data_IF_894308612091
#
_entry.id   IF_894308612091
#
_cell.length_a   1.000
_cell.length_b   1.000
_cell.length_c   1.000
_cell.angle_alpha   90.00
_cell.angle_beta   90.00
_cell.angle_gamma   90.00
#
_symmetry.space_group_name_H-M   'P 1'
#
loop_
_entity.id
_entity.type
_entity.pdbx_description
1 polymer ?
#
# COMPACT_ATOMS: atom_id res chain seq x y z
N UNK A 1 -10.28 -33.40 -21.05
CA UNK A 1 -10.71 -32.59 -21.53
C UNK A 1 -11.21 -31.50 -21.12
N UNK A 2 -11.55 -30.28 -22.25
CA UNK A 2 -11.86 -29.07 -22.17
C UNK A 2 -13.51 -28.84 -21.78
N UNK A 3 -13.49 -27.82 -20.91
CA UNK A 3 -14.89 -27.43 -20.83
C UNK A 3 -15.24 -26.74 -21.79
N UNK A 4 -16.58 -26.08 -22.00
CA UNK A 4 -16.93 -25.60 -22.87
C UNK A 4 -16.53 -23.87 -22.89
N UNK A 5 -15.84 -23.61 -21.59
CA UNK A 5 -15.17 -22.12 -21.47
C UNK A 5 -13.93 -22.09 -21.88
N UNK A 6 -13.11 -23.38 -22.51
CA UNK A 6 -12.10 -23.26 -22.62
C UNK A 6 -12.02 -23.34 -24.02
N UNK A 7 -13.21 -23.97 -24.98
CA UNK A 7 -13.57 -23.65 -26.54
C UNK A 7 -14.25 -22.89 -26.96
N UNK A 8 -15.06 -22.02 -26.30
CA UNK A 8 -15.16 -20.41 -26.51
C UNK A 8 -15.55 -19.67 -25.05
N UNK A 9 -14.22 -19.01 -25.03
CA UNK A 9 -14.20 -18.20 -23.78
C UNK A 9 -15.26 -16.72 -24.34
N UNK A 10 -16.15 -16.72 -25.34
CA UNK A 10 -16.70 -15.64 -25.63
C UNK A 10 -18.50 -16.16 -24.96
N UNK A 11 -18.18 -17.48 -24.81
CA UNK A 11 -19.86 -17.39 -24.87
C UNK A 11 -20.27 -17.56 -23.00
N UNK A 12 -21.12 -16.79 -23.58
CA UNK A 12 -21.58 -16.26 -21.42
C UNK A 12 -22.33 -16.96 -20.74
N UNK A 13 -23.31 -17.92 -21.67
CA UNK A 13 -24.37 -18.60 -21.23
C UNK A 13 -23.86 -20.17 -21.83
N UNK A 14 -24.69 -21.21 -21.19
CA UNK A 14 -24.59 -22.78 -21.41
C UNK A 14 -25.87 -23.26 -20.90
N UNK A 15 -26.53 -24.04 -21.28
CA UNK A 15 -27.87 -25.39 -20.75
C UNK A 15 -26.97 -26.31 -20.77
N UNK A 16 -27.11 -26.57 -19.71
CA UNK A 16 -26.34 -27.82 -19.54
C UNK A 16 -27.14 -28.69 -18.31
N UNK A 17 -26.36 -30.26 -17.77
CA UNK A 17 -27.26 -30.78 -16.81
C UNK A 17 -26.45 -31.21 -15.54
N UNK A 18 -27.12 -30.85 -14.39
CA UNK A 18 -26.80 -31.39 -12.69
C UNK A 18 -26.67 -32.37 -13.12
N UNK A 19 -25.21 -32.99 -12.62
CA UNK A 19 -24.55 -34.59 -12.30
C UNK A 19 -24.78 -35.16 -11.26
N UNK A 20 -24.27 -34.22 -10.19
CA UNK A 20 -24.00 -34.17 -8.91
C UNK A 20 -24.47 -33.26 -7.92
N UNK A 21 -25.21 -32.86 -7.13
CA UNK A 21 -25.05 -31.81 -5.74
C UNK A 21 -24.68 -32.73 -4.71
N UNK A 22 -23.84 -32.06 -3.96
CA UNK A 22 -23.63 -32.79 -2.28
C UNK A 22 -23.24 -31.42 -1.65
N UNK A 23 -24.02 -31.37 0.12
CA UNK A 23 -23.60 -30.39 0.68
C UNK A 23 -21.85 -30.63 1.13
N UNK A 24 -22.19 -29.39 1.02
CA UNK A 24 -20.61 -28.98 1.11
C UNK A 24 -20.19 -27.97 2.22
N UNK A 25 -18.99 -27.40 2.08
CA UNK A 25 -18.43 -26.06 3.15
C UNK A 25 -17.48 -25.43 2.59
N UNK A 26 -17.37 -23.76 2.50
CA UNK A 26 -16.23 -23.12 1.61
C UNK A 26 -15.48 -22.53 2.86
N UNK A 27 -14.57 -22.24 2.64
CA UNK A 27 -13.80 -21.73 4.08
C UNK A 27 -13.39 -20.15 2.97
N UNK A 28 -13.77 -18.76 3.39
CA UNK A 28 -13.39 -17.89 2.69
C UNK A 28 -13.24 -16.48 3.72
N UNK A 29 -11.95 -15.77 2.69
CA UNK A 29 -11.08 -15.26 4.18
C UNK A 29 -11.70 -12.89 4.01
N UNK A 30 -12.02 -12.54 4.34
CA UNK A 30 -13.01 -11.30 3.83
C UNK A 30 -12.35 -10.56 4.88
N UNK A 31 -11.46 -9.25 4.91
CA UNK A 31 -10.69 -8.52 5.19
C UNK A 31 -10.06 -9.15 6.28
N UNK A 32 -9.36 -10.49 6.52
CA UNK A 32 -8.51 -10.93 7.42
C UNK A 32 -9.66 -11.95 8.21
N UNK A 33 -11.07 -11.89 8.41
CA UNK A 33 -11.54 -13.08 8.72
C UNK A 33 -11.70 -13.85 8.71
N UNK A 34 -11.33 -15.61 8.81
CA UNK A 34 -12.03 -16.54 8.14
C UNK A 34 -13.31 -17.07 8.79
N UNK A 35 -13.82 -16.96 7.09
CA UNK A 35 -15.35 -17.73 7.44
C UNK A 35 -15.58 -18.97 6.83
N UNK A 36 -16.80 -19.52 7.54
CA UNK A 36 -17.20 -20.84 6.75
C UNK A 36 -18.67 -20.65 6.10
N UNK A 37 -18.78 -20.85 4.79
CA UNK A 37 -20.21 -20.81 4.26
C UNK A 37 -20.63 -22.39 4.28
N UNK A 38 -21.92 -22.66 4.38
CA UNK A 38 -22.39 -23.83 4.17
C UNK A 38 -23.22 -23.94 2.52
N UNK A 39 -23.05 -24.76 2.00
CA UNK A 39 -23.52 -24.66 0.69
C UNK A 39 -23.55 -26.26 -0.14
N UNK A 40 -23.32 -26.22 -1.33
CA UNK A 40 -23.18 -27.55 -1.96
C UNK A 40 -21.98 -27.17 -2.95
N UNK A 41 -21.45 -28.41 -3.39
CA UNK A 41 -20.71 -28.60 -4.43
C UNK A 41 -21.69 -29.21 -5.22
N UNK A 42 -21.69 -28.55 -6.54
CA UNK A 42 -22.43 -29.16 -7.72
C UNK A 42 -21.58 -29.52 -9.07
N UNK A 43 -21.96 -30.65 -9.50
CA UNK A 43 -20.93 -31.00 -10.69
C UNK A 43 -21.95 -30.78 -11.90
N UNK A 44 -21.23 -30.27 -12.96
CA UNK A 44 -22.53 -30.41 -14.48
C UNK A 44 -21.84 -30.93 -15.78
N UNK A 45 -22.41 -31.46 -15.98
CA UNK A 45 -22.29 -32.40 -17.48
C UNK A 45 -20.94 -31.71 -18.35
N UNK A 46 -21.28 -30.09 -18.71
CA UNK A 46 -20.23 -29.34 -19.01
C UNK A 46 -20.76 -27.87 -18.23
N UNK A 47 -19.64 -26.82 -18.39
CA UNK A 47 -19.86 -25.48 -18.04
C UNK A 47 -19.64 -24.43 -19.26
N UNK A 48 -19.69 -23.30 -18.51
CA UNK A 48 -19.56 -22.02 -19.20
C UNK A 48 -18.80 -21.31 -18.08
N UNK A 49 -18.24 -21.66 -16.55
CA UNK A 49 -17.62 -21.37 -16.05
C UNK A 49 -16.17 -21.80 -15.62
N UNK A 50 -14.86 -20.92 -15.61
CA UNK A 50 -13.96 -21.86 -15.71
C UNK A 50 -13.59 -21.43 -14.26
N UNK A 51 -13.01 -22.77 -14.18
CA UNK A 51 -12.38 -23.67 -13.04
C UNK A 51 -11.27 -23.29 -12.88
N UNK A 52 -10.50 -22.36 -11.42
CA UNK A 52 -9.28 -21.96 -11.13
C UNK A 52 -8.38 -22.99 -11.82
N UNK A 53 -7.25 -22.04 -12.44
CA UNK A 53 -6.29 -22.63 -13.38
C UNK A 53 -4.89 -22.32 -14.27
N UNK A 54 -4.03 -22.71 -14.16
CA UNK A 54 -2.86 -22.54 -14.65
C UNK A 54 -2.12 -20.57 -13.95
N UNK A 55 -3.28 -20.05 -13.18
CA UNK A 55 -2.82 -19.02 -12.34
C UNK A 55 -3.69 -18.42 -12.97
N UNK A 56 -5.16 -18.35 -13.39
CA UNK A 56 -6.05 -17.57 -13.50
C UNK A 56 -7.11 -17.62 -12.66
N UNK A 57 -7.75 -17.25 -11.87
CA UNK A 57 -8.78 -16.97 -11.31
C UNK A 57 -9.72 -17.75 -11.84
N UNK A 58 -10.48 -18.35 -10.95
CA UNK A 58 -11.94 -18.53 -10.88
C UNK A 58 -13.10 -17.68 -11.64
N UNK A 59 -14.28 -18.21 -12.44
CA UNK A 59 -15.19 -17.52 -13.04
C UNK A 59 -16.60 -17.71 -11.41
N UNK A 60 -17.38 -16.39 -11.79
CA UNK A 60 -18.55 -16.50 -11.39
C UNK A 60 -19.65 -16.09 -11.76
N UNK A 61 -20.36 -16.51 -11.45
CA UNK A 61 -21.19 -16.52 -12.42
C UNK A 61 -23.31 -17.19 -11.32
N UNK A 62 -24.16 -18.00 -12.12
CA UNK A 62 -25.69 -18.07 -11.59
C UNK A 62 -25.66 -19.80 -12.52
N UNK A 63 -25.98 -20.58 -11.77
CA UNK A 63 -26.72 -21.99 -12.29
C UNK A 63 -28.33 -21.86 -12.04
N UNK A 64 -28.99 -21.65 -12.92
CA UNK A 64 -30.19 -21.39 -12.83
C UNK A 64 -30.36 -19.57 -12.10
N UNK A 65 -31.21 -19.54 -11.47
CA UNK A 65 -31.13 -18.55 -10.39
C UNK A 65 -30.17 -18.30 -9.10
N UNK A 66 -29.42 -19.47 -9.02
CA UNK A 66 -28.16 -19.74 -7.93
C UNK A 66 -26.79 -19.65 -8.09
N UNK A 67 -26.45 -18.45 -7.23
CA UNK A 67 -25.54 -17.73 -7.47
C UNK A 67 -24.12 -19.05 -6.82
N UNK A 68 -23.10 -18.42 -8.24
CA UNK A 68 -21.50 -19.39 -7.29
C UNK A 68 -20.37 -18.63 -7.28
N UNK A 69 -19.78 -19.10 -5.84
CA UNK A 69 -19.31 -18.62 -5.11
C UNK A 69 -17.83 -18.90 -5.59
N UNK A 70 -17.48 -19.89 -5.98
CA UNK A 70 -16.28 -20.81 -6.71
C UNK A 70 -15.96 -21.76 -7.17
N UNK A 71 -15.36 -21.76 -8.12
CA UNK A 71 -15.44 -22.76 -9.12
C UNK A 71 -14.32 -23.70 -8.48
N UNK A 72 -13.68 -24.31 -8.33
CA UNK A 72 -12.54 -25.09 -8.44
C UNK A 72 -12.84 -26.74 -9.05
N UNK A 73 -11.33 -26.73 -10.11
CA UNK A 73 -11.08 -28.11 -10.57
C UNK A 73 -10.77 -29.59 -9.70
N UNK A 74 -11.24 -30.58 -9.83
CA UNK A 74 -10.87 -31.26 -8.90
C UNK A 74 -11.12 -32.69 -10.42
N UNK A 75 -9.69 -33.08 -10.79
CA UNK A 75 -9.40 -33.70 -11.66
C UNK A 75 -10.10 -33.64 -12.76
N UNK A 76 -10.67 -34.64 -13.69
CA UNK A 76 -11.36 -33.89 -14.94
C UNK A 76 -12.76 -32.87 -14.47
N UNK A 77 -13.51 -32.52 -12.92
CA UNK A 77 -14.21 -31.51 -13.15
C UNK A 77 -14.37 -30.66 -12.26
N UNK A 78 -15.64 -29.54 -13.25
CA UNK A 78 -15.31 -28.43 -12.01
C UNK A 78 -16.48 -28.58 -11.11
N UNK A 79 -16.32 -28.43 -9.97
CA UNK A 79 -16.94 -28.29 -9.18
C UNK A 79 -17.43 -26.97 -8.65
N UNK A 80 -18.68 -26.89 -8.99
CA UNK A 80 -19.52 -25.05 -8.68
C UNK A 80 -19.59 -25.30 -7.06
N UNK A 81 -19.56 -24.54 -6.23
CA UNK A 81 -19.72 -24.05 -4.78
C UNK A 81 -20.88 -23.07 -4.82
N UNK A 82 -22.39 -23.80 -4.33
CA UNK A 82 -23.61 -22.89 -4.58
C UNK A 82 -24.08 -22.90 -3.05
N UNK A 83 -24.77 -21.96 -2.91
CA UNK A 83 -25.07 -21.72 -2.06
C UNK A 83 -27.03 -22.28 -1.47
N UNK A 84 -27.51 -22.81 -2.94
CA UNK A 84 -29.04 -23.61 -2.78
C UNK A 84 -28.28 -25.08 -3.06
N UNK A 85 -29.29 -25.92 -3.05
CA UNK A 85 -29.34 -27.31 -3.86
C UNK A 85 -29.47 -27.31 -4.84
N UNK A 86 -29.48 -28.19 -5.92
CA UNK A 86 -29.69 -28.17 -7.35
C UNK A 86 -30.29 -29.63 -7.71
N UNK A 87 -31.14 -30.35 -8.47
CA UNK A 87 -31.89 -31.10 -8.47
C UNK A 87 -30.88 -31.95 -9.46
N UNK A 88 -30.26 -33.16 -9.19
CA UNK A 88 -29.31 -33.94 -9.89
C UNK A 88 -30.49 -34.30 -10.99
N UNK A 89 -29.89 -34.52 -12.35
CA UNK A 89 -30.59 -34.83 -13.37
C UNK A 89 -31.38 -33.52 -14.07
N UNK A 90 -31.25 -32.45 -13.88
CA UNK A 90 -32.13 -31.35 -14.14
C UNK A 90 -31.42 -30.59 -15.21
N UNK A 91 -31.93 -30.30 -16.24
CA UNK A 91 -31.63 -29.14 -17.09
C UNK A 91 -31.66 -27.67 -16.53
N UNK A 92 -30.62 -27.24 -16.51
CA UNK A 92 -30.19 -25.75 -15.95
C UNK A 92 -29.48 -25.00 -16.89
N UNK A 93 -29.58 -23.71 -16.93
CA UNK A 93 -28.75 -22.17 -18.05
C UNK A 93 -27.75 -22.04 -16.43
N UNK A 94 -26.47 -22.24 -17.11
CA UNK A 94 -25.56 -21.33 -16.84
C UNK A 94 -25.27 -19.84 -17.06
N UNK A 95 -25.14 -19.09 -16.53
CA UNK A 95 -24.41 -17.58 -16.97
C UNK A 95 -23.71 -17.23 -16.10
N UNK A 96 -22.62 -16.49 -16.84
CA UNK A 96 -21.43 -15.41 -16.30
C UNK A 96 -21.31 -14.48 -15.89
N UNK A 97 -20.74 -14.15 -14.90
CA UNK A 97 -20.17 -12.82 -14.31
C UNK A 97 -19.34 -12.02 -15.83
N UNK A 98 -19.80 -11.56 -16.92
CA UNK A 98 -19.15 -10.93 -18.57
C UNK A 98 -18.20 -10.36 -17.49
N UNK A 99 -18.13 -9.34 -16.96
CA UNK A 99 -17.48 -8.43 -16.93
C UNK A 99 -15.57 -9.11 -16.05
N UNK A 100 -16.18 -10.47 -15.16
CA UNK A 100 -15.39 -10.46 -14.36
C UNK A 100 -14.85 -11.42 -15.20
N UNK A 101 -15.60 -12.12 -16.48
CA UNK A 101 -14.59 -13.21 -17.37
C UNK A 101 -13.81 -12.33 -18.41
N UNK A 102 -14.42 -11.48 -18.41
CA UNK A 102 -13.44 -10.25 -19.78
C UNK A 102 -12.13 -9.86 -19.18
N UNK A 103 -12.45 -9.37 -17.95
CA UNK A 103 -11.55 -8.88 -17.14
C UNK A 103 -10.10 -9.89 -17.09
N UNK A 104 -10.35 -11.06 -16.52
CA UNK A 104 -9.46 -12.33 -16.20
C UNK A 104 -8.40 -12.38 -18.12
N UNK A 105 -10.06 -12.47 -19.27
CA UNK A 105 -9.00 -12.46 -20.30
C UNK A 105 -8.35 -11.52 -20.90
N UNK A 106 -8.42 -10.66 -20.80
CA UNK A 106 -7.59 -9.27 -20.95
C UNK A 106 -6.41 -9.59 -20.14
N UNK A 107 -6.33 -9.54 -18.40
CA UNK A 107 -5.29 -9.80 -18.34
C UNK A 107 -4.14 -11.31 -18.30
N UNK A 108 -5.01 -12.42 -18.72
CA UNK A 108 -4.57 -13.62 -19.44
C UNK A 108 -3.23 -13.47 -20.51
N UNK A 109 -4.07 -12.70 -21.71
CA UNK A 109 -4.17 -12.41 -23.08
C UNK A 109 -3.18 -11.92 -22.83
N UNK A 110 -2.69 -10.86 -21.93
CA UNK A 110 -1.72 -9.45 -21.64
C UNK A 110 -0.57 -10.18 -21.05
N UNK A 111 -0.74 -11.24 -20.12
CA UNK A 111 0.23 -11.54 -19.74
C UNK A 111 0.83 -12.58 -20.87
N UNK A 112 0.53 -13.19 -21.56
CA UNK A 112 1.43 -14.03 -22.77
C UNK A 112 2.16 -13.25 -23.64
N UNK A 113 1.27 -11.86 -24.10
CA UNK A 113 1.95 -11.06 -25.08
C UNK A 113 2.88 -10.22 -24.25
N UNK A 114 3.23 -10.42 -22.92
CA UNK A 114 3.95 -9.06 -22.35
C UNK A 114 5.39 -10.19 -22.49
N UNK A 115 4.84 -11.95 -22.10
CA UNK A 115 5.72 -12.84 -21.86
C UNK A 115 6.63 -12.79 -23.13
N UNK A 116 6.02 -12.90 -24.29
CA UNK A 116 6.31 -12.84 -25.55
C UNK A 116 7.71 -12.05 -25.88
N UNK A 117 7.27 -10.69 -25.79
CA UNK A 117 7.91 -9.94 -26.40
C UNK A 117 9.30 -9.78 -25.52
N UNK A 118 8.99 -9.46 -24.10
CA UNK A 118 10.04 -9.61 -23.21
C UNK A 118 11.40 -10.69 -23.21
N UNK A 119 10.51 -12.26 -23.46
CA UNK A 119 11.52 -13.33 -23.94
C UNK A 119 12.37 -12.71 -25.42
N UNK A 120 11.67 -12.66 -26.50
CA UNK A 120 11.89 -11.88 -27.41
C UNK A 120 13.01 -11.03 -28.14
N UNK A 121 12.96 -10.13 -26.68
CA UNK A 121 14.22 -8.82 -26.73
C UNK A 121 15.06 -9.16 -25.99
N UNK A 122 14.98 -9.90 -25.06
CA UNK A 122 15.90 -9.73 -23.61
C UNK A 122 15.98 -10.85 -23.64
N UNK A 123 15.71 -12.12 -23.86
CA UNK A 123 15.71 -13.54 -23.33
C UNK A 123 15.42 -13.76 -21.78
N UNK A 124 14.22 -12.81 -21.10
CA UNK A 124 13.50 -12.39 -20.02
C UNK A 124 12.87 -13.72 -19.77
N UNK A 125 13.34 -15.33 -19.54
CA UNK A 125 12.34 -16.26 -19.11
C UNK A 125 10.94 -15.79 -18.22
N UNK A 126 10.18 -16.27 -18.86
CA UNK A 126 8.86 -16.37 -17.31
C UNK A 126 8.81 -17.55 -16.87
N UNK A 127 9.19 -16.82 -15.36
CA UNK A 127 9.11 -18.36 -14.11
C UNK A 127 8.24 -18.51 -13.21
N UNK A 128 7.05 -17.26 -13.17
CA UNK A 128 5.99 -17.34 -12.33
C UNK A 128 4.89 -16.13 -13.06
N UNK A 129 3.74 -16.29 -12.41
CA UNK A 129 2.96 -15.47 -13.13
C UNK A 129 1.41 -15.57 -11.60
N UNK A 130 0.91 -14.13 -11.95
CA UNK A 130 -0.33 -14.32 -11.26
C UNK A 130 -1.31 -13.01 -11.55
N UNK A 131 -2.28 -13.41 -11.87
CA UNK A 131 -3.46 -12.28 -12.33
C UNK A 131 -4.72 -11.96 -11.09
N UNK A 132 -3.28 -11.13 -10.08
CA UNK A 132 -3.97 -10.36 -8.96
C UNK A 132 -5.38 -9.41 -8.96
N UNK A 133 -6.12 -9.40 -7.71
CA UNK A 133 -7.37 -8.73 -8.08
C UNK A 133 -7.22 -7.51 -8.35
N UNK A 134 -6.13 -6.60 -8.08
CA UNK A 134 -5.78 -4.89 -8.95
C UNK A 134 -4.89 -5.51 -9.56
N UNK A 135 -4.38 -6.03 -9.61
CA UNK A 135 -2.76 -5.52 -10.33
C UNK A 135 -2.13 -7.14 -10.62
N UNK A 136 -1.31 -7.57 -12.41
CA UNK A 136 -1.07 -8.59 -12.37
C UNK A 136 0.20 -8.99 -12.57
N UNK A 137 0.87 -9.72 -12.13
CA UNK A 137 2.52 -10.15 -11.87
C UNK A 137 3.28 -10.92 -12.94
N UNK A 138 4.39 -10.64 -13.45
CA UNK A 138 5.20 -11.57 -14.45
C UNK A 138 6.31 -11.94 -13.61
N UNK A 139 6.89 -13.06 -13.24
CA UNK A 139 8.14 -13.15 -12.47
C UNK A 139 9.25 -13.73 -13.61
N UNK A 140 9.99 -12.67 -13.91
CA UNK A 140 10.95 -13.13 -14.68
C UNK A 140 12.17 -13.60 -14.63
N UNK A 141 13.16 -14.25 -15.49
CA UNK A 141 14.42 -15.20 -14.83
C UNK A 141 15.51 -14.21 -15.07
N UNK A 142 15.49 -12.79 -14.30
CA UNK A 142 16.41 -11.82 -14.14
C UNK A 142 16.29 -10.52 -13.37
N UNK A 143 17.44 -10.51 -12.85
CA UNK A 143 17.84 -9.66 -11.31
C UNK A 143 17.37 -8.43 -11.53
N UNK A 144 16.92 -7.94 -12.67
CA UNK A 144 16.58 -6.43 -12.55
C UNK A 144 16.12 -6.01 -14.14
N UNK A 145 15.13 -5.41 -14.52
CA UNK A 145 14.88 -5.19 -15.80
C UNK A 145 14.88 -3.23 -15.83
N UNK A 146 15.34 -2.88 -16.52
CA UNK A 146 16.02 -1.29 -16.32
C UNK A 146 14.53 -0.89 -17.25
N UNK A 147 14.13 0.91 -16.70
CA UNK A 147 13.07 1.51 -16.92
C UNK A 147 12.73 1.49 -18.78
N UNK A 148 13.92 1.62 -19.21
CA UNK A 148 13.93 2.07 -20.57
C UNK A 148 13.74 0.03 -21.49
N UNK A 149 13.78 -0.55 -20.71
CA UNK A 149 13.47 -2.15 -20.95
C UNK A 149 11.75 -2.11 -20.87
N UNK A 150 11.28 -1.51 -19.82
CA UNK A 150 9.87 -1.66 -19.19
C UNK A 150 9.03 -0.75 -20.43
N UNK A 151 10.05 0.17 -20.65
CA UNK A 151 8.88 1.02 -21.71
C UNK A 151 9.05 0.79 -23.67
N UNK A 152 10.08 -0.08 -23.60
CA UNK A 152 10.28 -0.82 -24.73
C UNK A 152 9.05 -1.50 -24.70
N UNK A 153 9.22 -2.57 -23.90
CA UNK A 153 7.98 -3.87 -24.10
C UNK A 153 6.64 -3.33 -24.07
N UNK A 154 6.42 -2.60 -23.28
CA UNK A 154 4.81 -1.40 -23.00
C UNK A 154 4.88 -1.18 -24.71
N UNK A 155 5.17 -0.34 -25.39
CA UNK A 155 5.39 0.49 -26.35
C UNK A 155 5.07 -0.71 -27.68
N UNK A 156 5.65 -2.12 -27.52
CA UNK A 156 5.68 -3.04 -28.47
C UNK A 156 4.39 -3.97 -28.17
N UNK A 157 4.08 -4.23 -27.33
CA UNK A 157 3.08 -4.68 -26.47
C UNK A 157 1.49 -4.39 -27.19
N UNK A 158 1.19 -3.13 -26.49
CA UNK A 158 0.68 -1.81 -27.38
C UNK A 158 0.45 -1.30 -28.43
N UNK A 159 1.43 -1.60 -29.61
CA UNK A 159 1.96 -1.57 -30.92
C UNK A 159 1.24 -2.92 -31.62
N UNK A 160 0.91 -4.60 -30.91
CA UNK A 160 0.59 -5.58 -31.23
C UNK A 160 -1.02 -5.64 -30.97
N UNK A 161 -1.35 -5.06 -30.23
CA UNK A 161 -2.29 -4.39 -29.53
C UNK A 161 -3.49 -3.24 -31.06
N UNK A 162 -2.78 -2.64 -31.36
CA UNK A 162 -2.78 -1.53 -32.46
C UNK A 162 -3.22 -2.13 -33.44
N UNK A 163 -2.54 -3.24 -34.37
CA UNK A 163 -2.19 -4.10 -35.39
C UNK A 163 -3.42 -5.20 -34.86
N UNK A 164 -4.35 -5.34 -34.12
CA UNK A 164 -5.37 -6.32 -33.96
C UNK A 164 -4.96 -7.41 -34.55
N UNK A 165 -3.68 -7.92 -33.58
CA UNK A 165 -3.03 -9.76 -33.91
C UNK A 165 -4.26 -10.77 -33.63
N UNK A 166 -4.85 -11.62 -34.05
CA UNK A 166 -5.63 -12.44 -33.82
C UNK A 166 -5.07 -13.30 -32.61
N UNK A 167 -5.90 -13.83 -32.16
CA UNK A 167 -5.39 -14.87 -31.05
C UNK A 167 -6.50 -16.24 -30.69
N UNK A 168 -5.47 -17.20 -31.64
CA UNK A 168 -6.18 -18.31 -32.10
C UNK A 168 -5.58 -19.58 -31.28
N UNK A 169 -6.96 -20.40 -30.65
CA UNK A 169 -7.34 -21.58 -29.85
C UNK A 169 -7.24 -22.74 -30.70
N UNK A 170 -6.12 -23.59 -30.55
CA UNK A 170 -5.93 -24.98 -31.19
C UNK A 170 -5.88 -25.97 -30.36
N UNK A 171 -6.56 -27.13 -30.48
CA UNK A 171 -6.49 -27.98 -29.87
C UNK A 171 -5.65 -29.32 -30.72
N UNK A 172 -4.01 -30.27 -30.40
CA UNK A 172 -3.35 -30.96 -30.71
C UNK A 172 -3.46 -32.05 -30.00
N UNK A 173 -2.84 -32.93 -30.59
CA UNK A 173 -2.35 -34.29 -29.86
C UNK A 173 -0.88 -34.61 -29.32
N UNK A 174 -0.62 -35.55 -28.48
CA UNK A 174 0.49 -35.00 -28.28
C UNK A 174 2.19 -35.54 -28.93
N UNK A 175 0.81 -36.32 -29.79
CA UNK A 175 2.05 -36.92 -31.15
C UNK A 175 1.97 -35.95 -32.56
N UNK A 176 1.52 -34.87 -32.74
CA UNK A 176 1.22 -33.76 -33.21
C UNK A 176 2.57 -32.85 -33.35
N UNK A 177 3.45 -33.22 -34.39
CA UNK A 177 4.80 -32.27 -35.11
C UNK A 177 4.92 -31.02 -34.36
N UNK A 178 3.79 -30.06 -34.30
CA UNK A 178 3.94 -28.91 -33.63
C UNK A 178 4.07 -29.03 -32.02
N UNK A 179 3.32 -30.30 -31.57
CA UNK A 179 3.58 -30.16 -30.21
C UNK A 179 5.56 -29.82 -29.60
N UNK A 180 6.04 -30.24 -30.15
CA UNK A 180 8.33 -29.94 -29.28
C UNK A 180 8.22 -28.92 -29.70
N UNK A 181 7.39 -27.86 -30.92
CA UNK A 181 7.56 -26.35 -31.54
C UNK A 181 6.87 -25.21 -30.30
N UNK A 182 6.19 -25.57 -29.80
CA UNK A 182 5.46 -25.00 -28.99
C UNK A 182 5.89 -24.48 -27.55
N UNK A 183 5.86 -23.32 -26.94
CA UNK A 183 6.47 -23.13 -26.03
C UNK A 183 5.57 -23.68 -24.68
N UNK A 184 6.16 -24.82 -24.00
CA UNK A 184 5.59 -24.61 -22.83
C UNK A 184 6.05 -25.08 -20.95
N UNK A 185 5.97 -25.48 -19.90
CA UNK A 185 6.14 -25.58 -18.57
C UNK A 185 6.55 -26.52 -18.58
N UNK A 186 5.80 -27.89 -19.95
CA UNK A 186 5.58 -29.07 -19.00
C UNK A 186 4.51 -29.55 -19.25
N UNK A 187 3.64 -30.70 -19.65
CA UNK A 187 2.83 -31.39 -19.37
C UNK A 187 2.69 -32.09 -17.67
N UNK A 188 2.06 -32.33 -16.80
CA UNK A 188 2.18 -33.76 -15.91
C UNK A 188 2.05 -34.75 -16.49
N UNK A 189 3.34 -35.70 -15.45
CA UNK A 189 3.44 -37.19 -16.45
C UNK A 189 2.28 -37.72 -16.29
N UNK A 190 1.15 -37.64 -16.15
CA UNK A 190 -0.12 -38.35 -16.11
C UNK A 190 -1.51 -37.90 -17.23
N UNK A 191 -0.65 -36.86 -17.73
CA UNK A 191 -1.37 -36.26 -18.93
C UNK A 191 -1.97 -37.40 -19.94
N UNK A 192 -3.00 -37.20 -19.94
CA UNK A 192 -3.79 -38.19 -20.82
C UNK A 192 -4.69 -37.63 -22.04
N UNK A 193 -4.93 -36.68 -22.89
CA UNK A 193 -5.88 -36.37 -23.98
C UNK A 193 -5.04 -34.97 -24.71
N UNK A 194 -5.67 -34.37 -25.29
CA UNK A 194 -5.50 -33.47 -26.14
C UNK A 194 -5.26 -32.20 -25.63
N UNK A 195 -3.69 -31.75 -26.31
CA UNK A 195 -3.24 -30.02 -25.66
C UNK A 195 -3.76 -29.24 -26.02
N UNK A 196 -4.17 -28.03 -25.51
CA UNK A 196 -4.63 -26.77 -25.96
C UNK A 196 -3.57 -25.73 -25.97
N UNK A 197 -3.13 -25.14 -27.18
CA UNK A 197 -2.46 -24.19 -27.74
C UNK A 197 -3.35 -22.76 -27.79
N UNK A 198 -2.69 -22.08 -27.13
CA UNK A 198 -3.11 -20.35 -27.52
C UNK A 198 -1.88 -19.63 -28.43
N UNK A 199 -2.37 -19.56 -29.67
CA UNK A 199 -1.53 -18.73 -30.66
C UNK A 199 -1.65 -17.08 -30.50
N UNK A 200 -0.58 -16.50 -30.26
CA UNK A 200 -0.67 -14.80 -30.76
C UNK A 200 -0.24 -14.70 -32.25
N UNK A 201 -0.43 -14.74 -32.93
CA UNK A 201 -0.19 -14.99 -34.14
C UNK A 201 0.86 -14.15 -34.63
N UNK A 202 2.44 -14.85 -35.39
CA UNK A 202 2.96 -14.13 -35.55
C UNK A 202 3.92 -13.56 -34.42
N UNK A 203 3.52 -14.19 -33.28
CA UNK A 203 4.32 -13.64 -31.51
C UNK A 203 4.21 -14.74 -30.93
N UNK A 204 4.00 -15.90 -30.76
CA UNK A 204 4.15 -16.68 -29.83
C UNK A 204 2.49 -17.86 -29.70
N UNK A 205 3.37 -19.02 -29.82
CA UNK A 205 2.20 -20.02 -29.09
C UNK A 205 2.84 -21.00 -28.20
N UNK A 206 2.08 -20.82 -27.44
CA UNK A 206 1.66 -21.27 -26.08
C UNK A 206 0.74 -22.51 -25.22
N UNK A 207 1.50 -23.68 -24.89
CA UNK A 207 0.41 -24.83 -23.97
C UNK A 207 -0.54 -23.56 -22.86
N UNK A 208 -1.43 -23.64 -23.35
CA UNK A 208 -2.49 -22.67 -22.10
C UNK A 208 -3.79 -23.84 -21.57
N UNK A 209 -4.38 -23.28 -20.78
CA UNK A 209 -5.55 -23.74 -20.38
C UNK A 209 -6.97 -23.01 -20.22
N UNK A 210 -5.73 -21.38 -19.83
CA UNK A 210 -6.90 -20.20 -19.02
C UNK A 210 -7.76 -20.16 -20.57
N UNK A 211 -8.61 -18.65 -20.34
CA UNK A 211 -9.34 -18.16 -21.11
C UNK A 211 -9.10 -17.13 -21.88
N UNK A 212 -9.13 -17.15 -22.52
CA UNK A 212 -8.27 -15.80 -23.83
C UNK A 212 -9.40 -15.19 -24.97
N UNK A 213 -9.37 -13.79 -25.08
CA UNK A 213 -9.05 -12.85 -25.61
C UNK A 213 -9.13 -13.53 -27.60
N UNK A 214 -9.82 -13.56 -28.87
CA UNK A 214 -10.56 -14.15 -29.86
C UNK A 214 -9.26 -13.27 -30.36
N UNK A 215 -9.00 -11.68 -30.52
CA UNK A 215 -8.13 -10.68 -30.76
C UNK A 215 -7.23 -9.78 -29.76
N UNK A 216 -6.05 -9.10 -29.95
CA UNK A 216 -5.26 -8.61 -28.78
C UNK A 216 -6.01 -7.58 -28.79
N UNK A 217 -6.59 -6.48 -29.78
CA UNK A 217 -7.33 -5.02 -29.78
C UNK A 217 -8.50 -5.26 -28.69
N UNK A 218 -9.36 -6.51 -28.06
CA UNK A 218 -9.66 -6.42 -27.00
C UNK A 218 -9.04 -6.22 -24.93
N UNK A 219 -7.58 -6.78 -25.56
CA UNK A 219 -7.42 -5.80 -24.52
C UNK A 219 -7.01 -4.32 -24.66
N UNK A 220 -7.38 -3.62 -25.55
CA UNK A 220 -7.71 -2.01 -25.59
C UNK A 220 -5.67 -1.22 -25.23
N UNK A 221 -5.60 -1.70 -24.01
CA UNK A 221 -4.71 -0.91 -23.60
C UNK A 221 -3.47 -1.70 -22.54
N UNK A 222 -2.29 -1.94 -22.13
CA UNK A 222 -1.58 -2.65 -21.01
C UNK A 222 -0.59 -1.44 -20.90
N UNK A 223 -1.20 -0.81 -19.47
CA UNK A 223 0.09 -0.34 -18.47
C UNK A 223 1.06 -1.02 -17.85
N UNK A 224 2.58 -1.33 -18.09
CA UNK A 224 3.10 -1.59 -17.14
C UNK A 224 3.91 -0.41 -16.07
N UNK A 225 3.42 -1.16 -14.37
CA UNK A 225 3.42 -0.32 -13.56
C UNK A 225 4.99 -0.33 -12.54
N UNK A 226 5.70 -1.16 -13.39
CA UNK A 226 7.44 -0.68 -12.96
C UNK A 226 7.79 -2.28 -12.29
N UNK A 227 8.70 -2.45 -11.87
CA UNK A 227 8.82 -3.86 -11.33
C UNK A 227 9.30 -3.45 -9.71
N UNK A 228 9.07 -4.92 -8.92
CA UNK A 228 9.21 -5.55 -7.74
C UNK A 228 10.11 -6.47 -7.74
N UNK A 229 10.92 -6.45 -6.80
CA UNK A 229 11.96 -7.56 -6.32
C UNK A 229 11.12 -9.03 -6.49
N UNK A 230 11.94 -10.12 -7.38
CA UNK A 230 10.89 -11.37 -7.40
C UNK A 230 11.43 -12.18 -6.05
N UNK A 231 11.63 -13.55 -6.09
CA UNK A 231 12.53 -14.40 -5.09
C UNK A 231 13.61 -14.57 -6.02
N UNK A 232 14.22 -15.10 -5.21
CA UNK A 232 16.03 -15.81 -5.76
C UNK A 232 16.60 -15.21 -6.93
N UNK A 233 16.52 -13.82 -7.04
CA UNK A 233 17.24 -12.79 -7.75
C UNK A 233 16.52 -12.99 -9.40
N UNK A 234 15.17 -12.77 -8.90
CA UNK A 234 14.06 -12.43 -9.84
C UNK A 234 13.61 -11.22 -9.98
N UNK A 235 13.08 -10.78 -10.98
CA UNK A 235 12.32 -9.79 -11.16
C UNK A 235 10.36 -9.92 -11.41
N UNK A 236 9.78 -8.72 -10.60
CA UNK A 236 8.36 -9.00 -10.74
C UNK A 236 7.96 -7.59 -11.48
N UNK A 237 7.50 -7.99 -12.45
CA UNK A 237 7.04 -6.81 -13.70
C UNK A 237 5.39 -7.14 -13.28
N UNK A 238 5.02 -5.45 -13.27
CA UNK A 238 3.82 -5.49 -12.85
C UNK A 238 2.60 -5.03 -13.94
N UNK A 239 1.53 -5.63 -14.35
CA UNK A 239 0.81 -4.86 -15.70
C UNK A 239 -0.49 -5.31 -14.81
N UNK A 240 -1.27 -4.10 -15.54
CA UNK A 240 -3.05 -4.26 -15.78
C UNK A 240 -2.93 -3.72 -17.52
N UNK A 241 -4.04 -4.65 -17.54
CA UNK A 241 -4.46 -5.11 -19.23
C UNK A 241 -6.13 -4.18 -19.09
N UNK A 242 -6.71 -3.69 -19.73
CA UNK A 242 -8.12 -3.44 -20.36
C UNK A 242 -9.07 -2.62 -19.51
N UNK A 243 -9.65 -2.86 -18.53
CA UNK A 243 -10.82 -1.84 -17.86
C UNK A 243 -9.88 -1.54 -17.16
N UNK A 244 -9.26 -2.44 -16.22
CA UNK A 244 -7.98 -1.91 -14.87
C UNK A 244 -7.45 -0.49 -15.15
N UNK A 245 -6.83 -0.32 -16.59
CA UNK A 245 -6.27 0.60 -17.36
C UNK A 245 -7.04 2.08 -17.01
N UNK A 246 -8.42 2.02 -17.35
CA UNK A 246 -9.31 2.98 -17.69
C UNK A 246 -9.55 3.55 -16.20
N UNK A 247 -9.75 2.10 -14.84
CA UNK A 247 -9.92 2.31 -13.42
C UNK A 247 -9.05 3.22 -13.32
N UNK A 248 -7.59 2.85 -13.35
CA UNK A 248 -6.49 3.20 -12.91
C UNK A 248 -6.38 5.02 -13.40
N UNK A 249 -6.59 5.38 -14.78
CA UNK A 249 -6.20 6.37 -15.49
C UNK A 249 -7.72 7.17 -14.64
N UNK A 250 -8.64 7.09 -14.40
CA UNK A 250 -9.78 7.81 -13.74
C UNK A 250 -9.42 8.18 -12.47
N UNK A 251 -9.00 7.49 -11.74
CA UNK A 251 -8.30 7.70 -10.22
C UNK A 251 -6.88 8.49 -10.30
N UNK A 252 -6.16 8.00 -10.53
CA UNK A 252 -5.03 8.85 -11.13
C UNK A 252 -5.39 10.55 -12.18
N UNK A 253 -6.19 11.12 -12.85
CA UNK A 253 -6.97 12.08 -13.08
C UNK A 253 -7.62 12.15 -11.65
N UNK A 254 -8.51 12.10 -11.33
CA UNK A 254 -9.09 12.75 -10.22
C UNK A 254 -7.53 12.97 -9.24
N UNK A 255 -7.12 12.53 -9.13
CA UNK A 255 -6.04 12.57 -7.86
C UNK A 255 -5.21 13.89 -8.49
N UNK A 256 -5.23 13.90 -9.26
CA UNK A 256 -4.30 15.31 -10.11
C UNK A 256 -5.38 16.45 -9.97
N UNK A 257 -6.48 16.44 -10.17
CA UNK A 257 -7.21 17.56 -10.29
C UNK A 257 -7.70 17.99 -9.08
N UNK A 258 -7.75 17.03 -8.04
CA UNK A 258 -7.38 17.17 -6.39
C UNK A 258 -6.28 18.35 -6.48
N UNK A 259 -5.02 17.60 -6.74
CA UNK A 259 -3.90 18.44 -6.11
C UNK A 259 -3.62 19.74 -6.82
N UNK A 260 -4.12 19.99 -8.22
CA UNK A 260 -4.46 21.16 -9.00
C UNK A 260 -5.66 22.48 -8.22
N UNK A 261 -6.70 21.98 -7.56
CA UNK A 261 -7.34 22.73 -6.56
C UNK A 261 -6.68 22.88 -5.58
N UNK A 262 -5.61 22.04 -4.68
CA UNK A 262 -5.21 22.55 -3.15
C UNK A 262 -3.70 23.43 -3.69
N UNK A 263 -3.04 23.18 -4.91
CA UNK A 263 -1.86 23.81 -5.00
C UNK A 263 -1.92 25.04 -6.14
N UNK A 264 -3.29 24.93 -6.33
CA UNK A 264 -4.19 26.24 -7.60
C UNK A 264 -3.05 26.45 -8.64
N UNK A 265 -2.32 25.67 -9.09
CA UNK A 265 -1.46 25.78 -10.34
C UNK A 265 -2.57 24.63 -11.75
N UNK A 266 -1.36 24.41 -12.61
CA UNK A 266 -1.44 23.17 -13.82
C UNK A 266 -0.84 22.19 -13.01
N UNK A 267 -1.09 20.91 -13.47
CA UNK A 267 -0.63 19.83 -13.38
C UNK A 267 0.89 19.53 -13.75
N UNK A 268 1.60 20.65 -14.78
CA UNK A 268 2.56 20.12 -15.00
C UNK A 268 3.78 21.28 -13.85
N UNK A 269 3.26 21.90 -13.00
CA UNK A 269 3.78 22.76 -11.92
C UNK A 269 3.29 22.42 -10.68
N UNK A 270 2.79 20.93 -10.34
CA UNK A 270 2.90 20.56 -9.25
C UNK A 270 4.06 20.34 -8.33
N UNK A 271 4.99 19.53 -8.95
CA UNK A 271 6.19 19.21 -8.61
C UNK A 271 6.82 20.48 -7.98
N UNK A 272 7.27 21.64 -8.78
CA UNK A 272 7.86 22.87 -8.22
C UNK A 272 7.08 23.46 -6.84
N UNK A 273 5.39 23.20 -7.21
CA UNK A 273 4.81 23.68 -6.13
C UNK A 273 4.96 23.03 -4.70
N UNK A 274 4.86 22.08 -5.37
CA UNK A 274 5.29 20.99 -3.38
C UNK A 274 6.29 21.09 -2.80
N UNK A 275 7.71 21.65 -4.07
CA UNK A 275 9.39 21.89 -3.62
C UNK A 275 9.44 23.25 -2.95
N UNK A 276 8.83 24.40 -3.70
CA UNK A 276 8.31 25.70 -2.66
C UNK A 276 7.46 25.96 -1.86
N UNK A 277 6.85 25.26 -1.78
CA UNK A 277 5.85 24.55 -0.28
C UNK A 277 6.89 24.43 0.48
N UNK A 278 7.64 23.41 0.47
CA UNK A 278 8.36 22.75 1.45
C UNK A 278 9.51 23.52 1.78
N UNK A 279 10.25 24.12 0.99
CA UNK A 279 11.17 25.26 1.08
C UNK A 279 10.60 26.21 2.28
N UNK A 280 9.44 26.69 1.87
CA UNK A 280 8.77 27.91 1.98
C UNK A 280 8.57 27.21 3.94
N UNK A 281 7.73 26.15 4.28
CA UNK A 281 7.93 25.69 5.30
C UNK A 281 8.93 25.77 6.06
N UNK A 282 10.77 25.44 5.75
CA UNK A 282 12.41 25.03 6.34
C UNK A 282 11.96 26.56 6.81
N UNK A 283 12.11 27.53 6.09
CA UNK A 283 12.44 29.20 5.78
C UNK A 283 11.35 29.38 7.58
N UNK A 284 9.91 29.00 7.21
CA UNK A 284 9.39 29.62 8.11
C UNK A 284 9.67 29.16 9.86
N UNK A 285 10.01 27.81 9.70
CA UNK A 285 10.43 27.44 10.77
C UNK A 285 12.19 27.71 11.09
N UNK A 286 13.09 27.76 10.61
CA UNK A 286 13.50 28.93 10.74
C UNK A 286 13.37 30.25 11.60
N UNK A 287 12.83 30.84 10.83
CA UNK A 287 12.68 32.25 11.21
C UNK A 287 11.47 32.08 12.66
N UNK A 288 10.73 31.16 12.47
CA UNK A 288 10.14 31.13 14.19
C UNK A 288 11.39 31.11 15.45
N UNK A 289 12.22 29.89 15.27
CA UNK A 289 13.27 29.82 16.00
C UNK A 289 14.19 31.28 16.03
N UNK A 290 14.16 31.95 15.11
CA UNK A 290 15.18 33.37 15.02
C UNK A 290 13.93 34.45 16.26
N UNK A 291 13.01 34.64 15.59
CA UNK A 291 11.67 35.44 16.81
C UNK A 291 11.66 34.62 17.98
N UNK A 292 11.78 33.57 18.08
CA UNK A 292 11.59 33.02 19.92
C UNK A 292 12.78 33.23 20.60
N UNK A 293 14.09 33.43 19.42
CA UNK A 293 15.38 33.79 20.47
C UNK A 293 15.22 35.38 20.85
N UNK A 294 14.95 36.34 19.60
CA UNK A 294 14.96 37.56 19.73
C UNK A 294 13.60 37.76 20.99
N UNK A 295 12.69 37.41 21.40
CA UNK A 295 11.73 37.38 21.86
C UNK A 295 12.06 36.55 23.65
N UNK A 296 12.91 35.59 23.61
CA UNK A 296 13.51 35.46 24.76
C UNK A 296 14.54 36.27 25.33
N UNK A 297 15.44 36.89 24.73
CA UNK A 297 16.24 38.11 25.17
C UNK A 297 15.52 39.29 25.36
N UNK A 298 13.74 39.75 24.50
CA UNK A 298 13.41 40.87 25.25
C UNK A 298 12.58 40.66 26.68
N UNK A 299 12.05 39.24 26.33
CA UNK A 299 11.80 38.72 27.75
C UNK A 299 12.65 38.86 29.09
N UNK A 300 13.81 38.64 28.66
CA UNK A 300 14.68 38.74 29.94
C UNK A 300 14.89 39.90 30.48
N UNK A 301 15.34 40.86 29.37
CA UNK A 301 15.74 42.22 29.48
C UNK A 301 14.03 42.76 30.10
N UNK A 302 12.89 42.75 29.72
CA UNK A 302 11.79 43.42 30.54
C UNK A 302 11.64 43.16 32.43
N UNK A 303 12.20 41.80 32.20
CA UNK A 303 12.45 40.85 33.31
C UNK A 303 13.26 42.17 34.52
N UNK A 304 14.25 42.10 34.05
CA UNK A 304 15.92 42.96 34.67
C UNK A 304 15.25 43.96 35.23
N UNK A 305 14.35 45.03 34.15
CA UNK A 305 14.45 46.32 33.92
C UNK A 305 13.36 46.76 34.63
N UNK A 306 12.20 45.63 35.58
CA UNK A 306 11.34 46.10 36.50
C UNK A 306 11.68 46.29 37.37
N UNK A 307 11.01 47.06 38.34
CA UNK A 307 11.31 47.92 39.34
C UNK A 307 10.75 46.92 40.92
N UNK A 308 9.95 46.18 40.83
CA UNK A 308 9.70 45.41 41.69
C UNK A 308 10.32 43.70 41.15
N UNK A 309 11.53 43.34 40.97
CA UNK A 309 12.09 42.54 40.79
C UNK A 309 12.04 40.87 41.92
N UNK A 310 10.97 40.40 41.53
CA UNK A 310 10.76 38.96 41.96
C UNK A 310 12.36 37.99 42.01
N UNK A 311 12.64 37.37 43.52
CA UNK A 311 13.76 36.37 43.13
C UNK A 311 13.15 35.25 42.54
N UNK A 312 11.86 34.97 42.26
CA UNK A 312 11.70 33.57 40.96
C UNK A 312 10.91 34.65 40.10
N UNK A 313 11.73 33.74 38.76
CA UNK A 313 11.23 34.00 37.35
C UNK A 313 10.69 32.76 36.72
N UNK A 314 9.46 32.85 36.02
CA UNK A 314 8.84 31.45 35.93
C UNK A 314 7.88 32.16 34.31
N UNK A 315 8.37 30.85 33.72
CA UNK A 315 7.63 31.43 31.98
C UNK A 315 7.49 30.30 31.29
N UNK A 316 6.40 29.92 30.79
CA UNK A 316 6.49 28.21 29.73
C UNK A 316 5.79 29.05 28.52
N UNK A 317 6.61 28.77 27.16
CA UNK A 317 6.47 28.89 25.87
C UNK A 317 6.01 27.38 25.63
N UNK A 318 5.17 27.15 24.93
CA UNK A 318 4.84 26.08 24.14
C UNK A 318 5.57 25.80 22.89
N UNK A 319 5.72 27.14 22.34
CA UNK A 319 6.85 27.00 20.94
C UNK A 319 8.46 26.80 21.08
N UNK A 320 8.76 27.53 22.28
CA UNK A 320 9.93 27.16 22.61
C UNK A 320 10.67 25.92 22.76
N UNK A 321 11.84 26.22 22.42
CA UNK A 321 12.83 25.00 22.15
C UNK A 321 13.99 24.74 23.62
N UNK A 322 14.54 23.97 24.43
CA UNK A 322 15.90 23.83 24.64
C UNK A 322 16.69 25.42 24.48
N UNK A 323 17.09 26.37 23.20
CA UNK A 323 17.83 27.48 23.20
C UNK A 323 17.28 28.74 23.45
N UNK A 324 15.98 28.56 23.50
CA UNK A 324 14.89 29.75 24.04
C UNK A 324 14.94 29.37 25.93
N UNK A 325 15.09 28.70 26.16
CA UNK A 325 15.14 28.39 27.53
C UNK A 325 16.33 29.43 28.09
N UNK A 326 17.28 28.59 27.54
CA UNK A 326 18.53 28.74 27.70
C UNK A 326 19.14 30.17 27.63
N UNK A 327 18.71 30.66 26.46
CA UNK A 327 19.43 32.31 26.39
C UNK A 327 18.23 33.43 27.71
N UNK A 328 17.16 33.09 27.80
CA UNK A 328 16.07 33.65 28.55
C UNK A 328 17.10 33.34 30.05
N UNK A 329 17.59 31.96 30.53
CA UNK A 329 18.12 32.10 31.57
C UNK A 329 19.83 32.59 31.81
N UNK A 330 20.31 32.42 30.85
CA UNK A 330 21.51 33.79 30.83
C UNK A 330 21.40 35.10 30.97
N UNK A 331 20.40 35.53 30.27
CA UNK A 331 19.78 36.92 30.24
C UNK A 331 19.95 37.56 31.18
N UNK A 332 18.83 36.69 31.92
CA UNK A 332 18.25 37.24 33.48
C UNK A 332 19.43 37.30 34.10
N UNK A 333 20.38 36.33 34.59
CA UNK A 333 21.58 35.98 35.28
C UNK A 333 21.25 35.53 36.76
N UNK A 334 21.71 34.09 37.35
CA UNK A 334 21.24 33.22 38.05
C UNK A 334 21.76 33.24 39.17
N UNK A 335 22.54 34.78 40.14
CA UNK A 335 23.05 34.93 41.01
C UNK A 335 22.19 34.95 41.97
N UNK A 336 21.09 36.20 42.08
CA UNK A 336 19.78 36.06 42.91
C UNK A 336 18.85 36.03 42.86
N UNK A 337 18.30 35.00 41.45
CA UNK A 337 17.54 34.60 40.98
C UNK A 337 17.06 33.21 40.18
N UNK A 338 16.02 32.51 40.76
CA UNK A 338 15.82 31.49 40.78
C UNK A 338 14.78 31.46 39.32
N UNK A 339 15.03 30.66 38.12
CA UNK A 339 14.59 30.62 36.87
C UNK A 339 14.05 29.32 36.61
N UNK A 340 12.60 29.53 36.49
CA UNK A 340 11.73 28.29 35.98
C UNK A 340 11.55 28.10 34.20
N UNK A 341 11.81 27.30 33.88
CA UNK A 341 11.30 27.57 32.48
C UNK A 341 10.59 26.58 32.04
N UNK A 342 9.57 26.48 30.56
CA UNK A 342 8.87 25.33 30.39
C UNK A 342 8.49 25.20 29.00
N UNK A 343 9.27 24.19 28.27
CA UNK A 343 8.41 24.54 26.94
C UNK A 343 7.73 23.10 26.24
N UNK A 344 6.66 22.92 25.44
CA UNK A 344 6.59 22.33 25.23
C UNK A 344 4.59 21.75 25.44
N UNK A 345 4.18 21.09 24.69
CA UNK A 345 2.15 21.19 24.95
C UNK A 345 1.85 20.76 26.38
N UNK A 346 1.37 21.42 27.09
CA UNK A 346 0.89 21.23 28.31
C UNK A 346 -0.34 19.90 28.85
N UNK A 347 -0.50 19.87 27.72
CA UNK A 347 -1.29 18.43 27.75
C UNK A 347 -0.61 17.43 28.02
N UNK A 348 0.72 17.23 27.33
CA UNK A 348 1.33 16.21 27.15
C UNK A 348 3.11 16.28 28.00
N UNK A 349 3.85 15.76 27.20
CA UNK A 349 5.06 15.68 27.70
C UNK A 349 5.96 17.32 27.00
N UNK A 350 7.21 17.73 28.29
CA UNK A 350 7.46 19.22 27.29
C UNK A 350 8.94 18.75 28.08
N UNK A 351 10.03 20.18 27.56
CA UNK A 351 11.13 20.23 28.77
C UNK A 351 10.90 21.03 29.66
N UNK A 352 12.17 21.09 30.74
CA UNK A 352 12.14 22.23 31.85
C UNK A 352 13.64 22.43 32.17
N UNK A 353 13.99 23.70 32.17
CA UNK A 353 14.81 24.00 32.45
C UNK A 353 14.87 24.67 34.08
N UNK A 354 15.43 24.52 35.07
CA UNK A 354 15.33 25.37 36.31
C UNK A 354 16.97 25.73 36.14
N UNK A 355 17.26 26.91 36.70
CA UNK A 355 18.66 27.91 36.88
C UNK A 355 18.36 28.90 37.79
N UNK A 356 19.68 28.92 38.97
CA UNK A 356 19.64 29.77 40.08
C UNK A 356 21.32 28.99 40.91
N UNK A 357 21.13 29.68 42.10
CA UNK A 357 22.34 29.47 43.25
C UNK A 357 22.42 27.28 43.08
N UNK A 358 23.39 27.40 42.99
CA UNK A 358 24.09 25.64 42.93
C UNK A 358 23.53 25.28 43.90
N UNK A 359 23.64 25.76 45.37
CA UNK A 359 22.97 24.90 46.24
C UNK A 359 21.53 24.93 46.61
N UNK A 360 20.77 25.82 46.00
CA UNK A 360 19.67 25.64 45.60
C UNK A 360 18.75 25.10 45.14
N UNK A 361 19.47 24.83 43.68
CA UNK A 361 18.93 24.13 42.39
C UNK A 361 19.29 22.70 42.80
N UNK A 362 20.29 22.33 43.31
CA UNK A 362 20.66 21.06 43.63
C UNK A 362 19.59 20.33 44.34
N UNK A 363 19.08 20.75 45.44
CA UNK A 363 18.11 21.18 46.45
C UNK A 363 16.65 20.95 45.49
N UNK A 364 16.13 21.59 44.84
CA UNK A 364 15.27 22.00 44.41
C UNK A 364 14.92 21.22 43.03
N UNK A 365 16.41 20.89 41.70
CA UNK A 365 16.00 20.39 40.47
C UNK A 365 15.38 19.16 40.39
N UNK A 366 15.71 17.82 41.66
CA UNK A 366 15.38 16.67 41.49
C UNK A 366 13.60 16.41 42.19
N UNK A 367 13.70 17.61 42.70
CA UNK A 367 11.94 17.18 43.58
C UNK A 367 11.26 18.16 42.47
N UNK A 368 11.52 19.07 41.62
CA UNK A 368 10.46 19.50 40.86
C UNK A 368 10.40 18.58 39.64
N UNK A 369 11.88 17.42 39.19
CA UNK A 369 11.63 16.51 37.98
C UNK A 369 10.53 15.68 38.50
N UNK A 370 10.14 15.21 40.22
CA UNK A 370 9.46 14.27 40.50
C UNK A 370 7.87 14.81 40.18
N UNK A 371 7.63 16.39 40.48
CA UNK A 371 6.35 16.72 40.62
C UNK A 371 6.11 16.66 39.25
N UNK A 372 6.78 17.22 38.09
CA UNK A 372 6.84 16.91 36.68
C UNK A 372 6.65 15.76 36.06
N UNK A 373 6.64 14.57 36.93
CA UNK A 373 6.64 13.29 36.63
C UNK A 373 8.19 13.04 35.58
N UNK A 374 8.67 13.34 35.60
CA UNK A 374 10.30 13.70 34.75
C UNK A 374 11.51 13.20 35.36
N UNK A 375 12.77 13.42 34.32
CA UNK A 375 13.71 13.01 34.28
C UNK A 375 14.54 14.06 33.98
N UNK A 376 15.14 14.58 34.75
CA UNK A 376 16.82 15.46 34.51
C UNK A 376 17.61 15.49 34.68
N UNK A 377 18.74 16.59 34.62
CA UNK A 377 20.03 15.83 35.19
C UNK A 377 20.56 17.57 35.57
N UNK A 378 21.29 17.68 36.71
CA UNK A 378 21.91 18.91 36.82
C UNK A 378 23.42 19.04 36.82
N UNK A 379 23.61 20.62 36.40
CA UNK A 379 24.99 20.69 36.41
C UNK A 379 25.62 21.90 36.57
N UNK A 380 26.32 22.58 38.21
CA UNK A 380 26.80 24.20 38.29
C UNK A 380 25.65 25.28 38.03
N UNK A 381 24.48 24.94 38.87
CA UNK A 381 23.63 25.96 38.88
C UNK A 381 21.86 25.95 37.74
N UNK A 382 22.23 24.45 37.51
CA UNK A 382 21.08 24.62 36.01
C UNK A 382 20.58 23.11 36.19
N UNK A 383 19.20 22.78 36.50
CA UNK A 383 18.56 21.29 36.25
C UNK A 383 17.63 21.62 35.11
N UNK A 384 17.60 19.90 34.08
CA UNK A 384 17.53 20.51 33.00
C UNK A 384 16.55 19.23 32.76
N UNK A 385 15.40 19.02 31.82
CA UNK A 385 14.98 17.78 31.87
C UNK A 385 13.99 17.59 30.58
N UNK A 386 13.42 16.31 30.90
CA UNK A 386 11.67 16.35 30.49
C UNK A 386 10.75 15.91 31.17
N UNK A 387 9.88 16.37 30.92
CA UNK A 387 8.47 16.34 31.84
C UNK A 387 7.78 15.93 31.32
N UNK A 388 7.04 14.94 32.13
CA UNK A 388 5.55 14.48 31.51
C UNK A 388 4.43 15.03 31.52
N UNK A 389 4.40 15.57 33.13
CA UNK A 389 3.42 16.34 33.47
C UNK A 389 3.59 18.18 33.88
N UNK A 390 3.01 18.18 32.22
CA UNK A 390 3.46 19.81 32.42
C UNK A 390 2.25 20.59 32.67
N UNK A 391 0.93 20.04 32.92
CA UNK A 391 -0.20 20.39 34.22
C UNK A 391 0.40 20.70 35.71
N UNK A 392 1.43 20.03 36.25
CA UNK A 392 2.20 20.34 37.37
C UNK A 392 3.08 21.31 37.64
N UNK A 393 3.36 22.35 36.45
CA UNK A 393 4.05 23.60 36.60
C UNK A 393 3.92 24.37 37.71
N UNK A 394 2.71 24.92 38.10
CA UNK A 394 1.96 25.62 39.52
C UNK A 394 2.92 24.80 40.74
N UNK A 395 2.56 24.13 40.21
CA UNK A 395 3.19 23.38 41.47
C UNK A 395 4.76 23.11 42.38
N UNK A 396 5.39 22.95 40.85
CA UNK A 396 7.03 23.53 40.43
C UNK A 396 6.80 25.12 41.23
N UNK A 397 5.83 26.14 40.92
CA UNK A 397 5.87 27.01 41.12
C UNK A 397 5.62 27.58 42.64
N UNK A 398 4.68 27.44 43.22
CA UNK A 398 4.63 27.10 44.28
C UNK A 398 6.07 26.35 45.54
N UNK A 399 6.54 25.47 44.94
CA UNK A 399 7.78 24.70 45.56
C UNK A 399 8.72 26.10 45.62
N UNK A 400 9.12 26.98 44.58
CA UNK A 400 10.19 27.86 44.09
C UNK A 400 9.64 29.13 45.13
N UNK A 401 8.57 29.52 45.53
CA UNK A 401 8.01 30.35 46.19
C UNK A 401 8.20 30.04 48.17
N UNK A 402 8.43 28.84 48.44
CA UNK A 402 8.33 28.20 49.56
C UNK A 402 9.80 28.11 49.82
N UNK A 403 10.74 28.32 48.83
CA UNK A 403 12.34 27.93 48.83
C UNK A 403 12.70 29.56 49.48
N UNK A 404 11.93 30.11 48.71
CA UNK A 404 12.57 31.89 48.67
C UNK A 404 12.01 32.05 50.26
N UNK A 405 11.07 31.65 50.93
CA UNK A 405 10.55 32.54 51.76
C UNK A 405 11.00 31.93 53.19
N UNK A 406 11.11 30.48 52.90
CA UNK A 406 12.35 29.23 53.92
C UNK A 406 13.65 29.72 54.08
N UNK A 407 14.27 30.35 53.15
CA UNK A 407 15.73 30.70 53.18
C UNK A 407 15.87 32.07 53.54
N UNK A 408 14.82 33.04 53.62
CA UNK A 408 15.23 34.47 54.73
C UNK A 408 14.82 34.24 55.75
N UNK A 409 14.34 32.98 56.12
CA UNK A 409 14.26 32.90 57.87
C UNK A 409 15.44 32.45 58.63
N UNK A 410 16.67 32.09 57.78
CA UNK A 410 17.71 31.61 57.91
C UNK A 410 19.11 32.65 57.97
N UNK A 411 18.26 33.90 57.53
CA UNK A 411 19.73 34.83 57.52
C UNK A 411 19.79 35.98 58.33
N UNK A 412 18.47 35.61 59.54
CA UNK A 412 18.28 36.84 60.79
C UNK A 412 19.04 35.58 62.22
#
# INVERSE_FOLDING_TARGET
>A
MAFFCQKDSYATELVTEVVSCSPAQLKTENGGKKETLSGYNVILKDTVLFPEGGGQPDDRGFIGDVPVHRVTRQGPEAVHFALSPLDPGSEVLVKIDWNRRFDHMQQHSGQHLITAIADSLYGFKTTSWELGRQRSFIELDTPMMTNEQVETVEQLVNEKIRQRVPVIVRVITTDDPEFNQVRSRGLPDDHAGPVRIVDIEGVDANMCCGTHVANLSDLQVIKLLGTEKGKKNKTNLIFIAGERVLKYTARSYSTEKSLTALLKNGPEEHIDAVEKLQKSVKTLQKNNLTLLRDLAVLTAQSFKNSSDRSKVFSLHRKEGDNEFMNIIANEIGTEDTIVFLTVGDEKTSGLFLLAGPPGIIDQVGPRAAKILDGKGAGKKGRFQGKANKMSQRGDVESLLQEVINGSALKEE
#
